data_IF_346141244636
#
_entry.id   IF_346141244636
#
_cell.length_a   1.000
_cell.length_b   1.000
_cell.length_c   1.000
_cell.angle_alpha   90.00
_cell.angle_beta   90.00
_cell.angle_gamma   90.00
#
_symmetry.space_group_name_H-M   'P 1'
#
loop_
_entity.id
_entity.type
_entity.pdbx_description
1 polymer ?
#
# COMPACT_ATOMS: atom_id res chain seq x y z
N UNK A 1 -11.44 -10.46 -0.61
CA UNK A 1 -10.21 -10.57 -1.37
C UNK A 1 -9.75 -11.87 -1.13
N UNK A 2 -8.76 -11.87 -0.34
CA UNK A 2 -7.86 -12.26 0.06
C UNK A 2 -8.36 -14.00 0.13
N UNK A 3 -9.23 -13.70 1.35
CA UNK A 3 -9.88 -14.81 1.78
C UNK A 3 -10.21 -15.70 0.45
N UNK A 4 -11.56 -14.93 0.03
CA UNK A 4 -11.86 -15.44 -1.07
C UNK A 4 -11.22 -16.27 -2.42
N UNK A 5 -9.49 -16.03 -2.43
CA UNK A 5 -9.00 -16.23 -3.43
C UNK A 5 -8.00 -16.98 -2.68
N UNK A 6 -7.93 -17.36 -1.12
CA UNK A 6 -7.07 -17.89 -0.95
C UNK A 6 -5.34 -17.68 -0.67
N UNK A 7 -5.08 -15.92 -0.72
CA UNK A 7 -4.25 -15.92 -0.91
C UNK A 7 -2.90 -15.80 1.02
N UNK A 8 -2.49 -16.39 0.82
CA UNK A 8 -1.67 -17.16 1.88
C UNK A 8 -0.09 -16.35 2.25
N UNK A 9 0.32 -15.99 1.34
CA UNK A 9 1.74 -15.25 1.18
C UNK A 9 1.82 -13.66 1.67
N UNK A 10 0.60 -13.11 1.27
CA UNK A 10 0.46 -11.96 1.94
C UNK A 10 -0.46 -11.16 2.95
N UNK A 11 1.10 -10.56 3.40
CA UNK A 11 0.62 -9.68 4.83
C UNK A 11 0.08 -8.62 4.88
N UNK A 12 -0.97 -8.22 5.82
CA UNK A 12 -1.33 -6.73 5.72
C UNK A 12 -1.40 -5.96 7.04
N UNK A 13 -0.64 -5.14 6.70
CA UNK A 13 -0.19 -4.06 8.43
C UNK A 13 -1.17 -2.87 8.28
N UNK A 14 -1.95 -2.26 9.33
CA UNK A 14 -2.36 -0.88 9.37
C UNK A 14 -1.31 -0.28 9.50
N UNK A 15 -1.48 0.91 9.46
CA UNK A 15 -1.16 2.11 10.21
C UNK A 15 -1.98 3.13 10.20
N UNK A 16 -2.48 2.70 11.52
CA UNK A 16 -3.40 3.62 12.08
C UNK A 16 -3.05 5.25 12.57
N UNK A 17 -2.02 5.59 12.93
CA UNK A 17 -1.59 6.86 13.45
C UNK A 17 -0.21 7.05 12.61
N UNK A 18 -0.71 8.11 11.73
CA UNK A 18 0.05 8.88 10.67
C UNK A 18 1.06 9.92 11.16
N UNK A 19 0.62 10.79 12.21
CA UNK A 19 1.54 11.67 13.01
C UNK A 19 0.91 11.71 14.53
N UNK A 20 1.59 11.87 14.83
CA UNK A 20 3.26 11.32 14.89
C UNK A 20 3.61 10.12 14.48
N UNK A 21 4.39 9.54 13.49
CA UNK A 21 4.67 8.12 12.82
C UNK A 21 5.54 7.30 13.73
N UNK A 22 4.70 6.37 14.12
CA UNK A 22 5.09 5.17 15.03
C UNK A 22 6.64 4.58 14.20
N UNK A 23 6.99 5.23 14.27
CA UNK A 23 8.15 4.70 13.21
C UNK A 23 9.10 3.04 13.82
N UNK A 24 9.39 2.72 15.13
CA UNK A 24 9.54 1.70 15.99
C UNK A 24 8.43 0.83 15.94
N UNK A 25 7.33 0.97 15.96
CA UNK A 25 6.24 -0.19 16.02
C UNK A 25 6.05 -0.19 14.84
N UNK A 26 6.21 0.38 12.90
CA UNK A 26 6.16 -0.08 12.17
C UNK A 26 7.24 -1.13 11.75
N UNK A 27 8.22 -0.61 11.90
CA UNK A 27 9.78 -1.21 11.72
C UNK A 27 9.50 -2.91 12.91
N UNK A 28 9.08 -2.99 14.19
CA UNK A 28 9.06 -4.18 14.68
C UNK A 28 8.00 -5.01 14.32
N UNK A 29 6.90 -4.41 13.87
CA UNK A 29 5.85 -5.24 12.88
C UNK A 29 6.55 -6.49 11.88
N UNK A 30 7.18 -5.55 11.13
CA UNK A 30 7.91 -5.95 9.62
C UNK A 30 8.46 -7.20 9.95
N UNK A 31 9.63 -7.13 11.63
CA UNK A 31 10.66 -7.27 11.61
C UNK A 31 10.33 -9.46 11.56
N UNK A 32 8.30 -9.20 12.07
CA UNK A 32 8.17 -10.47 12.52
C UNK A 32 8.04 -11.53 11.10
N UNK A 33 8.19 -10.79 10.23
CA UNK A 33 8.55 -11.92 8.94
C UNK A 33 9.67 -12.31 8.26
N UNK A 34 9.59 -13.33 7.33
CA UNK A 34 10.90 -13.61 7.10
C UNK A 34 11.79 -12.35 6.43
N UNK A 35 13.40 -12.56 6.21
CA UNK A 35 14.43 -11.79 5.91
C UNK A 35 13.81 -12.01 4.48
N UNK A 36 13.85 -10.46 3.95
CA UNK A 36 13.72 -10.63 2.22
C UNK A 36 12.37 -10.57 1.86
N UNK A 37 11.79 -10.19 2.64
CA UNK A 37 9.56 -9.70 2.19
C UNK A 37 10.35 -8.54 0.94
N UNK A 38 9.21 -9.05 0.38
CA UNK A 38 8.78 -7.14 -0.71
C UNK A 38 7.68 -6.54 0.27
N UNK A 39 8.35 -5.28 0.04
CA UNK A 39 7.70 -4.74 1.39
C UNK A 39 6.79 -3.54 0.38
N UNK A 40 5.52 -3.02 0.27
CA UNK A 40 4.65 -2.24 -0.44
C UNK A 40 3.74 -1.72 0.12
N UNK A 41 3.70 0.07 -0.07
CA UNK A 41 2.51 1.16 0.65
C UNK A 41 1.44 0.51 -0.35
N UNK A 42 0.93 0.21 0.32
CA UNK A 42 -0.68 0.34 -0.06
C UNK A 42 -1.45 1.58 -0.09
N UNK A 43 -2.00 2.19 -1.39
CA UNK A 43 -3.34 3.35 -0.73
C UNK A 43 -4.15 3.48 -1.83
N UNK A 44 -5.23 4.05 -1.49
CA UNK A 44 -6.22 4.35 -2.54
C UNK A 44 -6.18 5.72 -2.97
N UNK A 45 -5.36 6.82 -2.51
CA UNK A 45 -4.83 7.65 -3.23
C UNK A 45 -4.26 7.52 -4.66
N UNK A 46 -4.23 8.14 -5.28
CA UNK A 46 -3.33 8.64 -6.17
C UNK A 46 -1.90 8.83 -5.87
N UNK A 47 -0.79 8.09 -6.31
CA UNK A 47 0.66 8.20 -5.73
C UNK A 47 1.43 9.19 -5.26
N UNK A 48 0.81 10.67 -6.10
CA UNK A 48 1.63 11.83 -6.29
C UNK A 48 0.02 12.64 -4.95
N UNK A 49 -0.80 11.52 -4.19
CA UNK A 49 -1.46 12.11 -2.79
C UNK A 49 -1.07 11.18 -1.86
N UNK A 50 -2.21 11.14 -1.20
CA UNK A 50 -1.96 10.29 0.29
C UNK A 50 -1.01 10.46 1.24
N UNK A 51 -0.38 9.47 2.04
CA UNK A 51 0.72 9.23 2.76
C UNK A 51 2.05 8.57 1.90
N UNK A 52 2.08 8.26 0.57
CA UNK A 52 2.93 7.54 0.23
C UNK A 52 4.80 8.51 0.25
N UNK A 53 4.31 9.79 -0.30
CA UNK A 53 5.72 10.53 -0.05
C UNK A 53 6.22 10.86 1.16
N UNK A 54 4.99 11.41 1.88
CA UNK A 54 5.21 11.44 3.62
C UNK A 54 6.23 9.93 4.20
N UNK A 55 5.09 8.87 4.03
CA UNK A 55 5.96 7.75 4.19
C UNK A 55 7.11 7.16 3.94
N UNK A 56 7.51 7.19 2.50
CA UNK A 56 9.15 6.98 2.33
C UNK A 56 9.73 7.79 2.57
N UNK A 57 9.53 9.57 2.67
CA UNK A 57 10.33 10.51 3.06
C UNK A 57 11.18 10.16 4.48
N UNK A 58 10.12 9.19 5.54
CA UNK A 58 10.74 8.97 6.61
C UNK A 58 11.27 7.38 6.98
N UNK A 59 10.70 6.68 6.32
CA UNK A 59 11.36 5.35 6.30
C UNK A 59 12.43 5.04 5.51
N UNK A 60 12.82 5.53 4.13
CA UNK A 60 13.78 4.92 3.22
C UNK A 60 14.65 4.76 3.81
N UNK A 61 15.65 5.17 4.99
CA UNK A 61 16.71 4.70 5.59
C UNK A 61 17.12 3.28 6.20
N UNK A 62 15.43 2.67 6.23
CA UNK A 62 15.23 1.77 7.23
C UNK A 62 14.18 0.87 6.68
N UNK A 63 13.69 1.08 5.82
CA UNK A 63 13.21 -0.07 5.00
C UNK A 63 12.92 0.27 3.43
N UNK A 64 13.36 -0.65 2.54
CA UNK A 64 13.23 -0.23 1.08
C UNK A 64 11.61 -0.79 1.40
N UNK A 65 10.79 0.40 0.12
CA UNK A 65 9.09 -0.08 -0.20
C UNK A 65 9.15 0.38 -0.94
N UNK A 66 8.06 -0.11 -2.39
CA UNK A 66 7.65 0.47 -3.51
C UNK A 66 6.23 1.10 -3.01
N UNK A 67 5.48 1.27 -4.01
CA UNK A 67 4.05 1.65 -3.44
C UNK A 67 3.36 1.10 -4.70
N UNK A 68 1.70 0.52 -4.13
CA UNK A 68 0.40 0.42 -5.01
C UNK A 68 -0.33 1.39 -4.71
N UNK A 69 -1.17 2.03 -5.92
CA UNK A 69 -1.80 3.15 -5.63
C UNK A 69 -2.26 3.11 -6.95
N UNK A 70 -3.58 4.43 -6.74
CA UNK A 70 -3.71 5.05 -8.26
C UNK A 70 -3.09 5.65 -8.86
N UNK A 71 -3.04 5.82 -10.55
CA UNK A 71 -2.15 6.88 -11.36
C UNK A 71 -1.90 8.09 -10.27
N UNK A 72 -0.99 8.74 -10.88
CA UNK A 72 -0.94 10.50 -10.63
C UNK A 72 -1.92 10.97 -11.27
N UNK A 73 -2.45 12.19 -10.22
CA UNK A 73 -3.72 12.71 -11.15
C UNK A 73 -3.79 13.90 -10.44
N UNK A 74 -4.45 14.97 -10.93
CA UNK A 74 -4.34 16.56 -10.72
C UNK A 74 -5.91 16.54 -9.62
N UNK A 75 -6.49 15.51 -9.98
CA UNK A 75 -7.80 15.36 -8.88
C UNK A 75 -7.96 14.21 -7.98
N UNK A 76 -8.12 14.31 -6.63
CA UNK A 76 -8.39 13.22 -5.81
C UNK A 76 -8.83 12.19 -6.37
N UNK A 77 -9.56 11.87 -7.10
CA UNK A 77 -10.22 10.44 -7.94
C UNK A 77 -11.13 10.98 -9.20
N UNK A 78 -10.91 9.86 -10.17
CA UNK A 78 -12.07 9.64 -10.91
C UNK A 78 -13.62 9.97 -11.04
N UNK A 79 -14.53 11.14 -11.62
CA UNK A 79 -15.75 11.37 -11.72
C UNK A 79 -16.21 10.50 -12.33
N UNK A 80 -16.05 9.71 -13.10
CA UNK A 80 -17.08 8.25 -13.35
C UNK A 80 -16.88 6.97 -12.39
N UNK A 81 -17.96 6.21 -12.15
CA UNK A 81 -17.97 5.50 -11.14
C UNK A 81 -17.09 4.27 -11.76
N UNK A 82 -17.94 3.59 -13.17
CA UNK A 82 -17.67 2.57 -13.77
C UNK A 82 -15.37 2.61 -13.79
N UNK A 83 -15.05 3.70 -13.77
CA UNK A 83 -13.59 3.86 -14.03
C UNK A 83 -13.33 3.90 -12.42
N UNK A 84 -13.73 4.36 -11.60
CA UNK A 84 -13.48 4.63 -9.87
C UNK A 84 -13.51 2.36 -9.63
N UNK A 85 -14.20 2.11 -9.85
CA UNK A 85 -14.40 0.80 -9.60
C UNK A 85 -13.68 -0.12 -10.61
N UNK A 86 -13.00 0.12 -11.36
CA UNK A 86 -11.93 -0.33 -12.69
C UNK A 86 -10.71 -0.32 -11.35
N UNK A 87 -10.15 1.11 -11.34
CA UNK A 87 -9.06 1.19 -10.62
C UNK A 87 -9.06 0.62 -9.15
N UNK A 88 -10.09 0.83 -8.30
CA UNK A 88 -10.35 0.01 -7.12
C UNK A 88 -9.77 -1.92 -7.25
N UNK A 89 -10.37 -2.25 -8.11
CA UNK A 89 -10.08 -3.53 -8.69
C UNK A 89 -8.81 -3.91 -8.86
N UNK A 90 -8.35 -3.09 -9.58
CA UNK A 90 -6.74 -3.17 -10.31
C UNK A 90 -5.72 -3.34 -8.80
N UNK A 91 -5.83 -2.33 -8.52
CA UNK A 91 -5.05 -1.79 -6.76
C UNK A 91 -4.72 -3.13 -6.08
N UNK A 92 -6.22 -3.76 -5.67
CA UNK A 92 -6.65 -4.80 -5.19
C UNK A 92 -5.79 -6.06 -6.19
N UNK A 93 -5.94 -6.47 -7.45
CA UNK A 93 -5.48 -7.31 -8.15
C UNK A 93 -3.63 -7.77 -7.79
N UNK A 94 -3.03 -5.94 -8.12
CA UNK A 94 -2.27 -5.91 -7.76
C UNK A 94 -1.23 -6.63 -6.46
N UNK A 95 -2.00 -5.74 -5.35
CA UNK A 95 -1.82 -5.77 -4.00
C UNK A 95 -1.61 -7.15 -3.52
N UNK A 96 -2.87 -8.32 -4.21
CA UNK A 96 -2.83 -9.55 -3.44
C UNK A 96 -1.91 -10.72 -4.46
N UNK A 97 -1.26 -10.05 -5.70
CA UNK A 97 -0.74 -10.69 -6.68
C UNK A 97 -1.86 -11.66 -7.67
N UNK A 98 -2.58 -10.95 -7.75
CA UNK A 98 -3.84 -11.86 -8.57
C UNK A 98 -4.09 -11.03 -9.61
N UNK A 99 -3.87 -12.44 -10.65
CA UNK A 99 -3.32 -12.13 -11.92
C UNK A 99 -2.50 -10.82 -12.30
N UNK A 100 -1.42 -10.66 -11.52
CA UNK A 100 -0.22 -9.99 -11.92
C UNK A 100 0.20 -9.22 -13.57
#
# INVERSE_FOLDING_TARGET
MREKEKVEDVAIIRVEQLHPLPKNQILKAIKAYKKDIETVWLQEEPENMGYWAFIVRNLYKDLAMDVIARKPSASPATGYHKVHLAEQKQILEKALKINP
#
